data_IF_697195976368
#
_entry.id   IF_697195976368
#
_cell.length_a   1.000
_cell.length_b   1.000
_cell.length_c   1.000
_cell.angle_alpha   90.00
_cell.angle_beta   90.00
_cell.angle_gamma   90.00
#
_symmetry.space_group_name_H-M   'P 1'
#
loop_
_entity.id
_entity.type
_entity.pdbx_description
1 polymer ?
#
# COMPACT_ATOMS: atom_id res chain seq x y z
N UNK A 1 -8.24 5.83 10.55
CA UNK A 1 -7.63 4.44 9.69
C UNK A 1 -7.55 5.56 8.66
N UNK A 2 -6.20 5.64 7.29
CA UNK A 2 -6.56 6.05 6.36
C UNK A 2 -6.10 5.52 5.17
N UNK A 3 -6.65 5.59 4.44
CA UNK A 3 -6.71 4.69 3.08
C UNK A 3 -6.45 5.32 1.89
N UNK A 4 -5.55 5.13 0.82
CA UNK A 4 -5.30 5.96 -0.50
C UNK A 4 -6.38 5.34 -1.77
N UNK A 5 -6.99 6.12 -2.09
CA UNK A 5 -7.67 6.15 -3.40
C UNK A 5 -6.88 5.53 -4.56
N UNK A 6 -7.20 4.11 -4.77
CA UNK A 6 -7.05 3.36 -5.74
C UNK A 6 -7.39 3.35 -7.69
N UNK A 7 -6.80 3.46 -8.22
CA UNK A 7 -7.24 3.57 -9.88
C UNK A 7 -8.36 2.33 -10.23
N UNK A 8 -9.47 3.30 -10.28
CA UNK A 8 -10.10 1.83 -10.91
C UNK A 8 -10.00 1.30 -12.73
N UNK A 9 -10.45 0.01 -12.31
CA UNK A 9 -9.87 -0.55 -13.71
C UNK A 9 -10.66 -0.56 -14.96
N UNK A 10 -10.11 -0.40 -16.13
CA UNK A 10 -11.08 0.43 -16.80
C UNK A 10 -11.52 -0.77 -17.60
N UNK A 11 -13.13 -1.18 -16.65
CA UNK A 11 -13.71 -2.39 -17.80
C UNK A 11 -15.18 -2.20 -17.13
N UNK A 12 -15.69 -2.43 -18.51
CA UNK A 12 -17.54 -2.79 -18.18
C UNK A 12 -18.12 -3.49 -16.81
N UNK A 13 -17.10 -4.21 -15.82
CA UNK A 13 -17.24 -5.36 -14.93
C UNK A 13 -16.46 -4.92 -14.09
N UNK A 14 -15.56 -3.99 -13.72
CA UNK A 14 -14.80 -3.49 -12.60
C UNK A 14 -16.01 -3.31 -11.40
N UNK A 15 -17.07 -2.82 -11.25
CA UNK A 15 -18.32 -3.38 -10.26
C UNK A 15 -18.08 -4.68 -9.87
N UNK A 16 -18.18 -5.66 -10.50
CA UNK A 16 -18.07 -7.20 -10.23
C UNK A 16 -17.29 -7.34 -9.04
N UNK A 17 -15.63 -6.75 -8.84
CA UNK A 17 -14.89 -6.77 -7.59
C UNK A 17 -14.80 -5.99 -6.78
N UNK A 18 -14.89 -6.05 -5.65
CA UNK A 18 -14.46 -4.95 -4.51
C UNK A 18 -12.71 -4.76 -4.48
N UNK A 19 -13.18 -2.87 -4.33
CA UNK A 19 -11.69 -1.94 -4.21
C UNK A 19 -11.30 -2.54 -2.62
N UNK A 20 -10.14 -2.32 -2.46
CA UNK A 20 -9.13 -2.53 -1.40
C UNK A 20 -10.41 -1.28 0.14
N UNK A 21 -10.63 -0.27 -0.63
CA UNK A 21 -11.39 0.63 0.37
C UNK A 21 -12.77 -0.36 1.17
N UNK A 22 -13.59 -0.93 -0.37
CA UNK A 22 -14.74 -1.25 0.28
C UNK A 22 -14.24 -2.96 0.81
N UNK A 23 -13.31 -3.81 1.09
CA UNK A 23 -12.76 -4.24 1.89
C UNK A 23 -12.87 -4.38 3.12
N UNK A 24 -11.98 -3.20 3.53
CA UNK A 24 -11.51 -2.82 4.55
C UNK A 24 -12.84 -2.10 5.02
N UNK A 25 -13.97 -1.43 4.67
CA UNK A 25 -15.22 -1.25 5.03
C UNK A 25 -16.08 -2.26 5.72
N UNK A 26 -15.87 -3.21 4.62
CA UNK A 26 -16.63 -4.42 5.47
C UNK A 26 -16.01 -5.33 6.30
N UNK A 27 -14.76 -5.36 6.55
CA UNK A 27 -14.11 -6.06 7.52
C UNK A 27 -14.16 -5.14 9.20
N UNK A 28 -13.95 -3.74 8.83
CA UNK A 28 -14.45 -2.81 10.01
C UNK A 28 -15.90 -2.88 10.54
N UNK A 29 -16.63 -3.07 10.16
CA UNK A 29 -18.32 -3.49 10.12
C UNK A 29 -18.43 -4.86 10.68
N UNK A 30 -17.81 -6.19 10.37
CA UNK A 30 -17.77 -7.86 10.99
C UNK A 30 -17.18 -7.76 11.97
N UNK A 31 -16.15 -6.95 11.99
CA UNK A 31 -15.14 -6.54 13.54
C UNK A 31 -16.02 -5.52 14.67
N UNK A 32 -16.90 -5.05 14.37
CA UNK A 32 -17.73 -3.91 14.93
C UNK A 32 -16.89 -3.15 15.47
N UNK A 33 -15.78 -2.66 14.58
CA UNK A 33 -14.72 -1.57 14.93
C UNK A 33 -15.10 -0.21 14.71
N UNK A 34 -15.43 0.39 16.06
CA UNK A 34 -15.23 2.06 16.12
C UNK A 34 -14.12 2.66 15.72
N UNK A 35 -13.91 2.78 14.89
CA UNK A 35 -12.33 3.46 14.09
C UNK A 35 -13.24 4.29 12.60
N UNK A 36 -12.89 6.24 12.84
CA UNK A 36 -12.90 6.63 11.39
C UNK A 36 -11.96 6.42 10.52
N UNK A 37 -12.37 6.32 9.05
CA UNK A 37 -12.07 6.16 8.10
C UNK A 37 -12.09 7.30 7.25
N UNK A 38 -10.65 7.67 6.85
CA UNK A 38 -10.71 8.97 5.93
C UNK A 38 -9.77 8.35 4.69
N UNK A 39 -10.62 8.68 3.45
CA UNK A 39 -9.93 8.10 2.01
C UNK A 39 -9.18 9.17 1.96
N UNK A 40 -7.69 8.73 1.77
CA UNK A 40 -6.88 10.20 0.92
C UNK A 40 -7.01 10.20 -0.42
N UNK A 41 -7.29 11.39 -0.67
CA UNK A 41 -7.45 11.51 -2.62
C UNK A 41 -6.22 11.25 -3.52
N UNK A 42 -6.48 10.60 -4.53
CA UNK A 42 -4.92 10.43 -5.36
C UNK A 42 -4.75 11.80 -5.92
N UNK A 43 -3.81 12.05 -5.86
CA UNK A 43 -2.80 13.45 -7.01
C UNK A 43 -2.98 13.17 -8.44
N UNK A 44 -3.39 12.00 -8.64
CA UNK A 44 -3.91 11.62 -10.08
C UNK A 44 -5.16 10.69 -10.36
N UNK A 45 -5.49 10.21 -11.19
CA UNK A 45 -7.07 9.14 -11.26
C UNK A 45 -6.92 7.66 -10.56
N UNK A 46 -6.17 7.78 -9.43
CA UNK A 46 -5.90 7.04 -8.51
C UNK A 46 -4.54 6.15 -8.20
N UNK A 47 -4.30 5.89 -7.28
CA UNK A 47 -2.92 4.96 -7.20
C UNK A 47 -2.61 3.89 -7.89
N UNK A 48 -2.01 3.70 -9.05
CA UNK A 48 -1.45 2.29 -9.17
C UNK A 48 0.06 1.76 -8.45
N UNK A 49 0.62 2.28 -7.80
CA UNK A 49 1.76 1.88 -7.12
C UNK A 49 2.43 2.52 -5.79
N UNK A 50 2.79 1.76 -4.96
CA UNK A 50 3.42 2.43 -3.43
C UNK A 50 3.98 3.29 -3.82
N UNK A 51 4.92 3.63 -4.60
CA UNK A 51 5.02 5.08 -4.70
C UNK A 51 3.94 6.24 -4.87
N UNK A 52 3.24 5.81 -5.88
CA UNK A 52 2.05 6.79 -6.05
C UNK A 52 1.15 7.00 -4.47
N UNK A 53 0.81 6.07 -3.96
CA UNK A 53 0.70 6.07 -2.16
C UNK A 53 1.01 7.07 -1.26
N UNK A 54 2.80 7.11 -1.49
CA UNK A 54 3.32 7.58 -0.29
C UNK A 54 3.32 9.06 -1.24
N UNK A 55 3.15 9.40 -2.33
CA UNK A 55 2.71 10.83 -2.88
C UNK A 55 1.85 11.45 -2.31
N UNK A 56 0.70 10.72 -2.23
CA UNK A 56 -0.51 11.07 -1.74
C UNK A 56 -1.24 10.92 -0.59
N UNK A 57 -0.10 10.24 0.24
CA UNK A 57 -0.27 10.37 1.67
C UNK A 57 0.96 11.72 2.19
N UNK A 58 1.63 11.90 1.25
CA UNK A 58 2.75 13.13 2.14
C UNK A 58 1.86 14.72 1.60
N UNK A 59 0.96 14.45 0.67
CA UNK A 59 0.72 15.61 0.10
C UNK A 59 -0.58 15.99 1.20
N UNK A 60 -1.08 14.83 1.54
CA UNK A 60 -2.17 14.81 2.39
C UNK A 60 -2.29 15.09 4.20
N UNK A 61 -0.83 14.61 4.27
CA UNK A 61 -0.18 14.97 5.56
C UNK A 61 0.12 16.47 6.04
N UNK A 62 0.98 16.80 4.66
CA UNK A 62 1.19 18.38 5.13
C UNK A 62 0.31 19.23 5.47
N UNK A 63 -1.08 18.89 4.36
CA UNK A 63 -2.30 19.61 4.43
C UNK A 63 -2.86 19.46 6.15
N UNK A 64 -3.18 18.46 6.25
CA UNK A 64 -3.83 17.85 7.77
C UNK A 64 -2.54 18.63 9.10
N UNK A 65 -1.64 18.16 8.69
CA UNK A 65 -0.32 19.06 9.64
C UNK A 65 -0.18 17.66 10.68
N UNK A 66 -0.06 16.23 9.83
CA UNK A 66 0.05 15.20 10.53
C UNK A 66 1.70 15.19 11.02
N UNK A 67 2.53 14.71 11.90
CA UNK A 67 3.83 14.88 12.48
C UNK A 67 4.23 13.18 12.88
N UNK A 68 3.36 12.38 12.82
CA UNK A 68 3.72 10.53 13.11
C UNK A 68 2.31 10.15 12.26
N UNK A 69 3.17 9.08 11.39
CA UNK A 69 2.49 7.96 10.40
C UNK A 69 2.73 6.61 10.62
N UNK A 70 2.22 5.79 11.28
CA UNK A 70 2.16 4.46 11.26
C UNK A 70 2.14 3.64 9.60
N UNK A 71 3.27 3.04 9.17
CA UNK A 71 2.86 2.24 7.61
C UNK A 71 2.35 1.00 8.17
N UNK A 72 1.33 0.61 7.91
CA UNK A 72 0.30 -1.22 8.02
C UNK A 72 0.13 -1.82 6.86
N UNK A 73 1.08 -2.83 6.86
CA UNK A 73 1.08 -3.51 5.48
C UNK A 73 1.65 -4.53 5.39
N UNK A 74 1.48 -6.04 4.74
CA UNK A 74 1.77 -7.66 5.54
C UNK A 74 3.37 -7.53 5.14
N UNK A 75 3.88 -8.65 6.21
CA UNK A 75 5.08 -9.02 6.44
C UNK A 75 5.63 -9.24 4.95
N UNK A 76 5.70 -9.80 3.86
CA UNK A 76 6.41 -9.45 3.20
C UNK A 76 6.21 -7.77 2.10
N UNK A 77 5.73 -7.30 1.88
CA UNK A 77 5.46 -6.49 1.42
C UNK A 77 5.94 -4.91 2.51
N UNK A 78 5.97 -5.10 3.38
CA UNK A 78 6.42 -3.66 4.29
C UNK A 78 8.25 -2.92 3.85
N UNK A 79 9.10 -4.13 3.52
CA UNK A 79 10.26 -3.37 3.01
C UNK A 79 10.05 -2.86 1.82
N UNK A 80 9.66 -3.05 0.86
CA UNK A 80 9.22 -2.09 -0.19
C UNK A 80 8.70 -1.01 0.03
N UNK A 81 7.54 -1.25 0.96
CA UNK A 81 6.44 -0.37 1.15
C UNK A 81 7.38 0.78 1.89
N UNK A 82 8.08 0.10 2.82
CA UNK A 82 8.73 1.20 3.76
C UNK A 82 9.80 2.38 2.59
N UNK A 83 10.46 1.84 2.22
CA UNK A 83 11.28 2.00 1.08
C UNK A 83 10.82 3.27 0.43
N UNK A 84 9.50 2.87 -0.37
CA UNK A 84 8.98 3.67 -0.99
C UNK A 84 8.62 5.47 -0.07
N UNK A 85 7.72 4.89 0.87
CA UNK A 85 7.65 6.29 1.72
C UNK A 85 8.86 6.89 2.14
N UNK A 86 10.11 6.39 3.10
CA UNK A 86 11.15 6.63 3.48
C UNK A 86 11.65 7.59 2.36
N UNK A 87 11.66 7.44 0.96
CA UNK A 87 12.11 8.30 -0.09
C UNK A 87 11.25 9.29 -0.57
N UNK A 88 9.91 9.11 -0.66
CA UNK A 88 9.79 10.29 -0.77
C UNK A 88 9.35 11.35 0.50
N UNK A 89 9.07 11.11 1.70
CA UNK A 89 9.16 11.80 3.23
C UNK A 89 10.18 12.32 3.55
N UNK A 90 11.45 11.83 3.00
CA UNK A 90 12.92 12.31 2.55
C UNK A 90 13.08 13.67 3.07
N UNK A 91 13.83 14.14 3.99
CA UNK A 91 13.63 15.99 4.33
C UNK A 91 12.68 16.46 5.13
N UNK A 92 11.17 15.43 5.24
CA UNK A 92 10.14 16.15 5.98
C UNK A 92 10.18 15.76 7.12
N UNK A 93 9.45 16.62 8.31
CA UNK A 93 9.63 16.63 9.43
C UNK A 93 8.94 15.21 10.46
N UNK A 94 7.89 14.59 9.29
CA UNK A 94 6.87 13.59 9.59
C UNK A 94 7.85 12.26 9.84
N UNK A 95 7.44 11.39 10.92
CA UNK A 95 8.22 10.47 11.76
C UNK A 95 7.14 9.73 10.83
N UNK A 96 8.12 8.00 10.52
CA UNK A 96 7.43 7.14 9.87
C UNK A 96 7.86 6.05 10.79
N UNK A 97 6.71 5.66 10.89
CA UNK A 97 7.38 4.04 11.84
C UNK A 97 6.39 2.73 10.67
N UNK A 98 6.94 1.88 10.84
CA UNK A 98 6.13 0.66 10.42
C UNK A 98 5.78 -0.82 10.92
N UNK A 99 4.78 -1.16 10.59
CA UNK A 99 3.93 -2.66 11.44
C UNK A 99 3.65 -3.25 10.76
N UNK A 100 4.27 -4.48 10.46
CA UNK A 100 4.27 -5.75 9.41
C UNK A 100 2.67 -6.53 9.90
N UNK A 101 1.61 -6.74 9.80
CA UNK A 101 0.68 -7.38 9.67
C UNK A 101 0.78 -8.52 9.50
N UNK A 102 0.74 -9.86 10.23
CA UNK A 102 0.95 -11.17 9.95
C UNK A 102 -0.12 -11.62 9.38
N UNK A 103 0.19 -12.48 8.44
CA UNK A 103 -0.04 -12.92 7.06
C UNK A 103 -0.78 -14.49 7.63
N UNK A 104 -2.09 -14.63 7.40
CA UNK A 104 -2.94 -15.98 8.01
C UNK A 104 -2.79 -16.97 6.94
N UNK A 105 -2.42 -16.59 6.02
CA UNK A 105 -2.36 -17.56 4.72
C UNK A 105 -1.15 -18.36 4.33
N UNK A 106 0.07 -17.04 4.23
CA UNK A 106 1.32 -17.94 4.66
C UNK A 106 2.29 -16.76 5.18
N UNK A 107 3.47 -17.32 5.88
CA UNK A 107 4.55 -16.93 6.24
C UNK A 107 5.97 -17.40 5.59
N UNK A 108 7.29 -16.76 6.20
CA UNK A 108 8.49 -17.16 6.20
C UNK A 108 8.66 -18.29 5.64
N UNK A 109 8.42 -19.30 6.56
CA UNK A 109 7.92 -20.93 7.28
C UNK A 109 7.36 -21.56 6.21
N UNK A 110 6.46 -21.15 5.26
CA UNK A 110 5.36 -21.58 4.76
C UNK A 110 5.29 -21.05 3.56
N UNK A 111 5.91 -20.00 2.93
CA UNK A 111 5.71 -19.39 1.79
C UNK A 111 4.92 -19.90 0.39
N UNK A 112 5.93 -21.37 0.32
CA UNK A 112 6.03 -22.02 -0.96
C UNK A 112 4.47 -23.15 -0.79
N UNK A 113 3.59 -23.03 0.00
CA UNK A 113 2.50 -23.63 0.19
C UNK A 113 1.40 -23.29 0.14
N UNK A 114 1.27 -22.18 -0.63
CA UNK A 114 0.45 -21.56 -1.37
C UNK A 114 0.64 -20.69 -2.50
N UNK A 115 -0.83 -20.78 -3.46
CA UNK A 115 -0.25 -20.00 -4.62
C UNK A 115 0.17 -18.62 -4.14
N UNK A 116 -0.48 -17.94 -3.64
CA UNK A 116 -0.43 -16.46 -2.76
C UNK A 116 0.91 -16.45 -2.51
N UNK A 117 1.21 -17.32 -1.28
CA UNK A 117 2.74 -17.15 -0.45
C UNK A 117 3.92 -17.11 -1.69
N UNK A 118 3.66 -18.19 -2.90
CA UNK A 118 4.49 -18.07 -4.09
C UNK A 118 4.33 -16.91 -4.91
N UNK A 119 3.57 -16.16 -5.30
CA UNK A 119 3.30 -15.02 -6.24
C UNK A 119 3.77 -13.49 -4.93
N UNK A 120 3.72 -13.66 -4.20
CA UNK A 120 4.04 -12.37 -3.05
C UNK A 120 5.50 -12.97 -3.21
N UNK A 121 6.20 -14.03 -2.56
CA UNK A 121 7.69 -13.99 -2.62
C UNK A 121 8.40 -13.85 -3.57
N UNK A 122 8.02 -13.92 -5.14
CA UNK A 122 8.20 -14.13 -6.39
C UNK A 122 8.13 -13.18 -7.16
N UNK A 123 6.94 -12.09 -6.80
CA UNK A 123 6.53 -10.96 -7.30
C UNK A 123 7.48 -9.75 -6.53
N UNK A 124 7.75 -10.25 -5.42
CA UNK A 124 8.61 -9.32 -4.51
C UNK A 124 9.96 -8.82 -4.58
N UNK A 125 10.62 -10.38 -4.74
CA UNK A 125 11.69 -10.28 -5.06
C UNK A 125 12.44 -9.78 -6.43
N UNK A 126 10.95 -9.62 -7.31
CA UNK A 126 11.44 -9.11 -8.19
C UNK A 126 11.65 -7.71 -8.57
N UNK A 127 10.22 -7.07 -7.70
CA UNK A 127 9.63 -5.52 -7.32
C UNK A 127 10.79 -4.64 -6.62
N UNK A 128 11.21 -5.75 -6.04
CA UNK A 128 12.48 -4.86 -4.60
C UNK A 128 13.90 -4.58 -5.08
N UNK A 129 14.12 -4.97 -5.69
CA UNK A 129 15.48 -4.95 -6.37
C UNK A 129 15.27 -3.63 -7.47
N UNK A 130 14.09 -3.60 -8.19
CA UNK A 130 13.40 -2.47 -8.93
C UNK A 130 13.24 -0.87 -8.65
N UNK A 131 12.91 -1.18 -7.40
CA UNK A 131 12.55 -0.06 -6.23
C UNK A 131 14.25 0.25 -5.40
N UNK A 132 15.04 -0.65 -5.27
CA UNK A 132 16.42 -0.68 -5.18
C UNK A 132 17.00 0.67 -5.68
N UNK A 133 17.12 0.14 -7.01
CA UNK A 133 17.90 1.00 -8.20
C UNK A 133 17.23 2.21 -8.70
N UNK A 134 16.07 2.19 -8.32
CA UNK A 134 14.64 3.72 -9.17
C UNK A 134 14.30 4.38 -7.76
N UNK A 135 15.37 5.32 -7.88
CA UNK A 135 14.34 6.41 -7.02
C UNK A 135 13.27 7.33 -7.39
N UNK A 136 12.42 6.22 -8.45
CA UNK A 136 11.31 7.00 -9.12
C UNK A 136 10.67 5.68 -9.62
N UNK A 137 8.87 5.92 -9.17
CA UNK A 137 8.46 4.55 -9.89
C UNK A 137 9.06 4.03 -11.76
N UNK A 138 9.28 2.82 -12.02
CA UNK A 138 9.77 2.50 -12.85
C UNK A 138 9.21 2.85 -13.94
N UNK A 139 9.33 3.68 -15.01
CA UNK A 139 8.34 4.06 -15.94
C UNK A 139 7.85 2.54 -17.07
N UNK A 140 8.80 1.63 -17.36
CA UNK A 140 8.32 0.45 -18.18
C UNK A 140 7.66 -0.64 -17.09
N UNK A 141 6.87 -0.48 -16.12
CA UNK A 141 6.40 -1.25 -15.08
C UNK A 141 4.83 -0.69 -14.88
N UNK A 142 4.33 -0.91 -16.12
CA UNK A 142 2.92 -1.20 -16.31
C UNK A 142 1.97 -1.96 -15.55
N UNK A 143 1.11 -1.19 -14.09
CA UNK A 143 0.11 -1.68 -13.38
C UNK A 143 -1.01 -1.80 -14.27
N UNK A 144 -1.17 -1.89 -15.10
CA UNK A 144 -3.01 -1.96 -16.17
C UNK A 144 -4.02 -2.59 -15.64
#
# INVERSE_FOLDING_TARGET
>A
MLLTNEKKRNIRFAHLFSTNEEIALAMIKELKLSVPIITVPSLKSGATSTFDEAYDLLKFSEKERFRHLILVTDTFHTRRAYHAFQTVFKGTQIRLEVSAAKNEIYNESNWWTSDQGISAYVLESIKYPVYLVSSRNATFIRND
#
